data_IF_881678253634
#
_entry.id   IF_881678253634
#
_cell.length_a   1.000
_cell.length_b   1.000
_cell.length_c   1.000
_cell.angle_alpha   90.00
_cell.angle_beta   90.00
_cell.angle_gamma   90.00
#
_symmetry.space_group_name_H-M   'P 1'
#
loop_
_entity.id
_entity.type
_entity.pdbx_description
1 polymer ?
#
# COMPACT_ATOMS: atom_id res chain seq x y z
N UNK A 1 3.64 19.28 9.47
CA UNK A 1 3.03 19.75 8.52
C UNK A 1 3.27 18.91 7.31
N UNK A 2 2.18 18.48 6.49
CA UNK A 2 2.20 17.37 4.91
C UNK A 2 2.97 18.52 4.77
N UNK A 3 4.60 17.56 3.95
CA UNK A 3 5.34 18.30 2.79
C UNK A 3 4.36 19.06 1.51
N UNK A 4 4.68 20.03 1.19
CA UNK A 4 3.65 20.31 -0.09
C UNK A 4 3.79 19.10 -0.90
N UNK A 5 2.52 19.48 -1.20
CA UNK A 5 2.03 18.29 -2.74
C UNK A 5 1.42 16.90 -2.02
N UNK A 6 0.98 16.60 -0.60
CA UNK A 6 0.47 15.97 0.06
C UNK A 6 -1.36 15.81 0.36
N UNK A 7 -1.57 16.97 -0.72
CA UNK A 7 -3.02 17.40 0.27
C UNK A 7 -4.36 16.16 0.17
N UNK A 8 -4.87 16.04 0.85
CA UNK A 8 -5.86 14.77 0.49
C UNK A 8 -5.16 13.24 0.95
N UNK A 9 -3.91 13.25 1.08
CA UNK A 9 -2.89 11.96 1.37
C UNK A 9 -3.11 11.68 2.93
N UNK A 10 -3.86 10.78 3.41
CA UNK A 10 -3.66 10.44 5.13
C UNK A 10 -2.75 9.13 5.60
N UNK A 11 -2.11 8.95 6.15
CA UNK A 11 -1.34 7.84 6.84
C UNK A 11 -1.76 7.55 8.55
N UNK A 12 -1.34 6.50 8.86
CA UNK A 12 -1.60 5.77 10.07
C UNK A 12 -0.90 4.68 10.16
N UNK A 13 -0.18 4.85 11.42
CA UNK A 13 1.09 4.22 12.10
C UNK A 13 0.12 3.52 13.60
N UNK A 14 0.39 2.50 13.62
CA UNK A 14 0.00 1.02 14.25
C UNK A 14 1.34 0.68 14.75
N UNK A 15 1.28 0.37 16.05
CA UNK A 15 2.61 -0.46 16.94
C UNK A 15 2.16 -1.16 17.58
N UNK A 16 2.78 -2.53 17.87
CA UNK A 16 2.40 -3.45 18.69
C UNK A 16 3.35 -4.42 19.10
N UNK A 17 3.92 -4.06 20.73
CA UNK A 17 5.37 -4.56 20.78
C UNK A 17 6.39 -4.23 19.62
N UNK A 18 7.19 -5.24 19.18
CA UNK A 18 8.23 -4.97 17.58
C UNK A 18 7.61 -4.91 16.49
N UNK A 19 6.22 -4.77 16.09
CA UNK A 19 5.23 -5.09 15.12
C UNK A 19 5.20 -3.74 14.28
N UNK A 20 5.57 -3.00 13.73
CA UNK A 20 4.86 -1.81 13.29
C UNK A 20 4.22 -1.76 11.53
N UNK A 21 2.76 -1.07 11.76
CA UNK A 21 2.56 -1.14 10.57
C UNK A 21 2.18 0.17 10.17
N UNK A 22 2.39 0.22 8.81
CA UNK A 22 1.83 1.73 8.34
C UNK A 22 1.00 1.56 7.32
N UNK A 23 0.47 2.51 6.90
CA UNK A 23 -0.87 2.48 6.20
C UNK A 23 -1.05 3.61 5.71
N UNK A 24 -1.10 4.07 4.50
CA UNK A 24 -0.58 5.37 3.77
C UNK A 24 -2.11 5.53 2.55
N UNK A 25 -2.84 6.17 2.42
CA UNK A 25 -3.64 6.23 1.50
C UNK A 25 -3.49 7.40 0.45
N UNK A 26 -3.17 7.49 -0.63
CA UNK A 26 -2.61 8.62 -1.28
C UNK A 26 -3.65 8.81 -2.50
N UNK A 27 -3.92 10.73 -2.22
CA UNK A 27 -5.24 10.76 -3.15
C UNK A 27 -4.48 11.36 -4.36
N UNK A 28 -4.97 11.09 -5.58
CA UNK A 28 -4.47 11.97 -6.90
C UNK A 28 -5.69 12.68 -7.23
N UNK A 29 -4.95 14.11 -7.46
CA UNK A 29 -6.33 14.82 -8.34
C UNK A 29 -6.74 14.14 -9.77
N UNK A 30 -6.28 13.38 -10.54
CA UNK A 30 -6.46 12.54 -11.40
C UNK A 30 -6.58 10.97 -11.69
N UNK A 31 -7.45 10.48 -12.44
CA UNK A 31 -7.36 8.95 -12.72
C UNK A 31 -5.95 8.79 -13.04
N UNK A 32 -5.13 9.48 -14.16
CA UNK A 32 -4.00 9.12 -14.55
C UNK A 32 -2.82 9.72 -13.78
N UNK A 33 -2.94 9.98 -12.92
CA UNK A 33 -1.93 10.31 -11.80
C UNK A 33 -1.62 8.72 -11.06
N UNK A 34 -2.80 8.57 -10.90
CA UNK A 34 -3.50 7.50 -9.80
C UNK A 34 -2.87 5.94 -10.54
N UNK A 35 -3.55 5.62 -11.91
CA UNK A 35 -2.95 4.51 -12.76
C UNK A 35 -1.57 4.83 -12.86
N UNK A 36 0.04 6.05 -12.89
CA UNK A 36 0.64 5.93 -13.32
C UNK A 36 1.73 5.35 -11.87
N UNK A 37 0.72 5.88 -10.74
CA UNK A 37 1.50 5.81 -9.99
C UNK A 37 1.40 3.98 -9.41
N UNK A 38 0.43 3.73 -9.76
CA UNK A 38 0.20 2.20 -9.47
C UNK A 38 0.79 1.30 -10.52
N UNK A 39 1.12 1.99 -11.72
CA UNK A 39 2.51 1.17 -12.80
C UNK A 39 3.44 0.88 -11.82
N UNK A 40 4.22 2.09 -11.30
CA UNK A 40 5.68 2.00 -10.52
C UNK A 40 5.15 0.98 -9.84
N UNK A 41 4.46 1.16 -8.91
CA UNK A 41 4.01 0.15 -7.74
C UNK A 41 4.31 -1.23 -8.40
N UNK A 42 3.46 -1.28 -9.12
CA UNK A 42 3.19 -2.74 -9.94
C UNK A 42 4.82 -3.24 -10.20
N UNK A 43 5.59 -2.42 -11.32
CA UNK A 43 7.20 -2.85 -11.53
C UNK A 43 8.04 -2.96 -9.93
N UNK A 44 7.83 -2.10 -8.88
CA UNK A 44 8.33 -1.83 -7.84
C UNK A 44 8.04 -3.91 -7.47
N UNK A 45 6.97 -4.06 -6.94
CA UNK A 45 6.41 -5.14 -6.14
C UNK A 45 6.73 -6.41 -7.18
N UNK A 46 6.79 -6.11 -8.73
CA UNK A 46 7.13 -7.25 -9.60
C UNK A 46 8.70 -7.86 -9.70
N UNK A 47 9.28 -6.61 -8.94
CA UNK A 47 10.78 -7.02 -9.01
C UNK A 47 10.99 -7.31 -7.80
N UNK A 48 10.46 -6.64 -7.03
CA UNK A 48 10.38 -7.91 -5.60
C UNK A 48 9.88 -9.11 -5.31
N UNK A 49 9.44 -9.96 -6.22
CA UNK A 49 8.87 -11.40 -6.19
C UNK A 49 7.40 -11.04 -5.98
N UNK A 50 6.84 -9.98 -6.26
CA UNK A 50 5.22 -9.89 -5.07
C UNK A 50 4.48 -10.92 -6.25
N UNK A 51 3.41 -11.30 -5.13
CA UNK A 51 2.27 -12.25 -5.32
C UNK A 51 0.84 -11.36 -5.66
N UNK A 52 0.49 -11.44 -6.99
CA UNK A 52 -0.85 -11.06 -6.89
C UNK A 52 -1.54 -11.42 -5.93
N UNK A 53 -2.62 -10.96 -4.90
CA UNK A 53 -3.41 -11.28 -3.90
C UNK A 53 -4.27 -11.99 -4.89
N UNK A 54 -5.30 -12.90 -5.08
CA UNK A 54 -6.76 -13.42 -5.28
C UNK A 54 -7.57 -12.77 -4.51
N UNK A 55 -8.34 -12.39 -5.82
CA UNK A 55 -9.73 -11.71 -5.23
C UNK A 55 -9.81 -9.80 -4.80
N UNK A 56 -8.53 -9.46 -4.99
CA UNK A 56 -8.41 -8.12 -4.48
C UNK A 56 -7.39 -7.66 -5.36
N UNK A 57 -7.56 -6.67 -6.37
CA UNK A 57 -6.55 -5.87 -7.24
C UNK A 57 -5.71 -5.47 -6.36
N UNK A 58 -4.49 -6.21 -5.61
CA UNK A 58 -3.77 -5.92 -4.77
C UNK A 58 -2.69 -6.71 -4.51
N UNK A 59 -1.36 -6.50 -4.09
CA UNK A 59 -0.27 -7.35 -4.11
C UNK A 59 0.28 -7.40 -2.65
N UNK A 60 0.87 -8.30 -2.54
CA UNK A 60 1.76 -8.51 -1.50
C UNK A 60 3.63 -9.04 -1.81
N UNK A 61 4.35 -8.44 -1.31
CA UNK A 61 5.68 -8.69 -1.28
C UNK A 61 6.61 -8.55 -0.41
N UNK A 62 7.16 -9.10 0.23
CA UNK A 62 8.41 -8.77 0.98
C UNK A 62 9.67 -8.17 0.38
N UNK A 63 10.06 -6.68 0.68
CA UNK A 63 11.24 -6.01 0.08
C UNK A 63 12.70 -6.41 0.49
N UNK A 64 13.47 -6.19 0.01
CA UNK A 64 14.90 -7.17 0.30
C UNK A 64 15.66 -6.44 1.35
N UNK A 65 14.83 -5.47 1.69
CA UNK A 65 15.36 -5.22 3.84
C UNK A 65 13.93 -5.94 4.87
N UNK A 66 13.63 -6.95 4.12
CA UNK A 66 12.37 -7.53 5.00
C UNK A 66 11.12 -7.03 5.46
N UNK A 67 10.77 -5.93 5.00
CA UNK A 67 9.65 -5.28 5.24
C UNK A 67 8.44 -6.37 4.17
N UNK A 68 7.16 -6.02 5.03
CA UNK A 68 6.23 -6.40 3.65
C UNK A 68 5.38 -5.34 3.41
N UNK A 69 5.09 -5.22 1.95
CA UNK A 69 4.53 -4.11 1.39
C UNK A 69 3.62 -4.85 0.72
N UNK A 70 2.29 -3.95 1.11
CA UNK A 70 1.17 -4.43 0.47
C UNK A 70 0.33 -3.18 -0.41
N UNK A 71 -0.18 -3.19 -1.89
CA UNK A 71 -0.82 -2.23 -2.17
C UNK A 71 -2.08 -2.64 -2.76
N UNK A 72 -3.64 -1.90 -2.69
CA UNK A 72 -4.45 -2.11 -3.22
C UNK A 72 -4.93 -0.74 -3.76
N UNK A 73 -5.87 -0.88 -4.45
CA UNK A 73 -6.50 0.45 -5.17
C UNK A 73 -7.50 0.24 -4.61
N UNK A 74 -8.25 1.71 -4.13
CA UNK A 74 -9.17 2.13 -3.34
C UNK A 74 -10.27 2.37 -4.16
N UNK A 75 -10.19 3.13 -5.13
CA UNK A 75 -11.20 3.74 -5.95
C UNK A 75 -10.25 4.29 -7.44
N UNK A 76 -10.45 5.29 -8.04
CA UNK A 76 -10.20 5.80 -9.65
C UNK A 76 -9.01 6.33 -9.17
N UNK A 77 -9.05 7.03 -8.11
CA UNK A 77 -8.06 8.18 -7.79
C UNK A 77 -7.76 8.40 -6.34
N UNK A 78 -7.67 6.78 -5.80
CA UNK A 78 -7.09 6.63 -4.49
C UNK A 78 -6.38 5.42 -4.18
N UNK A 79 -5.34 5.41 -3.91
CA UNK A 79 -4.52 4.03 -3.77
C UNK A 79 -4.08 3.77 -2.29
N UNK A 80 -4.15 2.44 -1.61
CA UNK A 80 -3.58 2.46 -0.28
C UNK A 80 -2.38 1.50 -0.52
N UNK A 81 -1.48 2.02 0.20
CA UNK A 81 -0.20 0.91 0.71
C UNK A 81 0.17 0.86 1.59
N UNK A 82 -0.17 -0.56 2.36
CA UNK A 82 0.30 -0.73 3.59
C UNK A 82 1.88 -1.32 3.97
N UNK A 83 2.72 -1.04 5.23
CA UNK A 83 3.75 -1.61 5.27
C UNK A 83 4.43 -1.80 6.51
N UNK A 84 4.49 -3.41 6.32
CA UNK A 84 4.75 -3.63 8.00
C UNK A 84 6.37 -4.24 8.09
N UNK A 85 7.35 -4.58 9.06
CA UNK A 85 8.53 -5.04 9.50
C UNK A 85 8.15 -6.29 9.93
N UNK A 86 7.66 -6.98 9.93
CA UNK A 86 7.36 -8.63 10.07
C UNK A 86 6.18 -8.80 9.07
N UNK A 87 5.94 -9.93 8.64
CA UNK A 87 5.24 -10.47 7.46
C UNK A 87 3.94 -10.74 8.53
N UNK A 88 2.88 -10.52 7.33
CA UNK A 88 1.45 -10.57 7.53
C UNK A 88 0.88 -9.50 8.49
N UNK A 89 1.06 -8.44 8.76
CA UNK A 89 0.07 -7.46 9.26
C UNK A 89 0.03 -6.30 7.43
N UNK A 90 0.55 -5.94 6.65
CA UNK A 90 0.21 -5.30 5.54
C UNK A 90 -0.96 -5.98 5.00
N UNK A 91 -1.03 -7.45 4.91
CA UNK A 91 -1.81 -8.30 3.76
C UNK A 91 -3.10 -8.27 4.35
N UNK A 92 -3.00 -8.32 5.79
CA UNK A 92 -3.88 -8.24 6.77
C UNK A 92 -5.00 -7.01 6.60
N UNK A 93 -4.36 -5.96 6.87
CA UNK A 93 -4.79 -4.71 6.60
C UNK A 93 -5.09 -4.31 5.24
N UNK A 94 -5.02 -4.49 4.18
CA UNK A 94 -6.00 -4.74 2.90
C UNK A 94 -6.82 -5.53 2.67
N UNK A 95 -6.41 -6.86 3.50
CA UNK A 95 -7.58 -7.48 3.08
C UNK A 95 -9.06 -6.95 3.97
N UNK A 96 -9.10 -6.40 5.21
CA UNK A 96 -9.64 -5.60 5.92
C UNK A 96 -10.47 -4.85 5.23
N UNK A 97 -9.35 -3.73 4.48
CA UNK A 97 -10.15 -2.63 3.74
C UNK A 97 -10.66 -3.21 2.37
N UNK A 98 -10.58 -4.21 1.74
CA UNK A 98 -10.93 -4.94 0.94
C UNK A 98 -12.63 -5.16 0.72
N UNK A 99 -12.78 -6.08 1.65
CA UNK A 99 -13.79 -6.48 2.25
C UNK A 99 -15.46 -5.56 2.72
N UNK A 100 -14.96 -4.20 2.88
CA UNK A 100 -15.54 -2.95 2.94
C UNK A 100 -16.59 -2.38 1.94
#
# INVERSE_FOLDING_TARGET
>A
AAADGWDGDTFATYVNGDETLLVLHVAFSSPAEAAEFRSRLDVFVGESGGELMPGLESYVTTVTDGREFAVASTSGTAIVVAIANTDGPAERALRLLGEG
#
